data_IF_078816430365
#
_entry.id   IF_078816430365
#
_cell.length_a   1.000
_cell.length_b   1.000
_cell.length_c   1.000
_cell.angle_alpha   90.00
_cell.angle_beta   90.00
_cell.angle_gamma   90.00
#
_symmetry.space_group_name_H-M   'P 1'
#
loop_
_entity.id
_entity.type
_entity.pdbx_description
1 polymer ?
#
# COMPACT_ATOMS: atom_id res chain seq x y z
N UNK A 1 -5.92 -17.18 22.34
CA UNK A 1 -7.07 -17.32 21.76
C UNK A 1 -7.72 -16.10 22.84
N UNK A 2 -7.91 -16.88 24.27
CA UNK A 2 -8.30 -16.19 25.12
C UNK A 2 -8.22 -14.55 24.81
N UNK A 3 -6.93 -14.09 25.07
CA UNK A 3 -6.46 -13.05 24.83
C UNK A 3 -6.92 -11.79 23.78
N UNK A 4 -7.04 -12.97 22.24
CA UNK A 4 -7.42 -12.19 21.04
C UNK A 4 -8.95 -11.35 21.37
N UNK A 5 -9.55 -12.72 21.84
CA UNK A 5 -11.08 -12.33 22.13
C UNK A 5 -11.23 -11.29 23.37
N UNK A 6 -10.77 -11.34 24.37
CA UNK A 6 -10.63 -10.14 25.54
C UNK A 6 -10.07 -8.82 24.71
N UNK A 7 -9.08 -8.29 23.89
CA UNK A 7 -8.78 -7.72 23.16
C UNK A 7 -10.20 -7.10 22.31
N UNK A 8 -11.04 -8.06 21.67
CA UNK A 8 -11.71 -7.29 20.60
C UNK A 8 -12.71 -7.17 21.38
N UNK A 9 -13.15 -7.71 22.69
CA UNK A 9 -14.38 -7.45 23.51
C UNK A 9 -13.92 -5.99 23.90
N UNK A 10 -12.87 -5.60 24.28
CA UNK A 10 -12.37 -4.32 25.32
C UNK A 10 -12.21 -3.19 23.76
N UNK A 11 -12.22 -3.35 22.57
CA UNK A 11 -12.18 -2.50 21.48
C UNK A 11 -13.55 -2.47 21.14
N UNK A 12 -14.52 -3.47 21.17
CA UNK A 12 -16.19 -2.92 21.42
C UNK A 12 -16.56 -2.35 22.16
N UNK A 13 -16.35 -2.17 23.30
CA UNK A 13 -16.79 -1.61 24.32
C UNK A 13 -16.41 -0.08 24.49
N UNK A 14 -15.30 0.38 23.57
CA UNK A 14 -15.11 1.50 23.45
C UNK A 14 -15.82 2.14 22.86
N UNK A 15 -16.54 3.35 22.78
CA UNK A 15 -17.57 3.64 21.68
C UNK A 15 -17.04 4.46 20.80
N UNK A 16 -16.34 5.35 20.70
CA UNK A 16 -15.13 6.03 19.98
C UNK A 16 -14.62 4.88 18.54
N UNK A 17 -13.91 3.65 19.12
CA UNK A 17 -12.75 3.05 18.62
C UNK A 17 -14.32 2.09 17.80
N UNK A 18 -15.34 1.51 18.71
CA UNK A 18 -16.46 0.85 17.41
C UNK A 18 -17.19 1.43 16.78
N UNK A 19 -17.20 2.70 16.65
CA UNK A 19 -17.97 3.56 15.44
C UNK A 19 -17.14 3.57 14.45
N UNK A 20 -15.90 3.77 14.60
CA UNK A 20 -14.71 4.42 13.36
C UNK A 20 -14.38 3.04 12.78
N UNK A 21 -14.69 1.51 13.85
CA UNK A 21 -14.30 0.13 12.95
C UNK A 21 -16.18 0.20 11.97
N UNK A 22 -17.47 0.56 12.47
CA UNK A 22 -18.22 0.32 11.96
C UNK A 22 -18.27 1.42 10.55
N UNK A 23 -18.00 2.58 10.51
CA UNK A 23 -17.55 3.61 9.65
C UNK A 23 -16.51 2.26 8.46
N UNK A 24 -15.33 2.35 8.99
CA UNK A 24 -14.53 1.55 8.01
C UNK A 24 -15.19 0.53 7.39
N UNK A 25 -15.88 -0.77 7.82
CA UNK A 25 -16.74 -1.85 6.85
C UNK A 25 -17.61 -1.64 6.56
N UNK A 26 -18.67 -0.07 7.01
CA UNK A 26 -19.77 0.58 5.58
C UNK A 26 -18.86 0.60 4.75
N UNK A 27 -18.13 1.82 4.72
CA UNK A 27 -17.19 2.09 3.58
C UNK A 27 -16.75 0.92 2.19
N UNK A 28 -16.08 0.19 3.46
CA UNK A 28 -15.93 -0.97 2.86
C UNK A 28 -17.20 -1.69 1.54
N UNK A 29 -17.71 -2.18 2.48
CA UNK A 29 -18.83 -2.39 2.05
C UNK A 29 -19.39 -2.36 0.73
N UNK A 30 -19.42 -0.51 0.63
CA UNK A 30 -19.89 0.14 -0.13
C UNK A 30 -19.24 0.02 -1.72
N UNK A 31 -17.82 0.09 -1.34
CA UNK A 31 -16.71 -0.19 -1.82
C UNK A 31 -16.44 -1.95 -2.92
N UNK A 32 -17.13 -2.84 -2.10
CA UNK A 32 -16.93 -3.81 -2.65
C UNK A 32 -18.39 -4.19 -3.32
N UNK A 33 -19.35 -3.68 -3.11
CA UNK A 33 -20.86 -3.82 -3.85
C UNK A 33 -20.73 -3.48 -4.82
N UNK A 34 -19.91 -2.27 -4.59
CA UNK A 34 -19.74 -1.23 -6.29
C UNK A 34 -18.82 -2.29 -7.64
N UNK A 35 -17.86 -2.90 -6.85
CA UNK A 35 -16.96 -3.40 -8.00
C UNK A 35 -17.68 -4.75 -8.34
N UNK A 36 -18.83 -5.10 -7.97
CA UNK A 36 -19.37 -6.21 -8.64
C UNK A 36 -20.97 -5.05 -9.76
N UNK A 37 -20.91 -3.87 -9.80
CA UNK A 37 -21.63 -3.14 -10.70
C UNK A 37 -21.22 -2.71 -11.97
N UNK A 38 -21.74 -3.33 -13.03
CA UNK A 38 -21.40 -3.56 -13.89
C UNK A 38 -21.43 -2.25 -15.14
N UNK A 39 -20.53 -1.65 -16.23
CA UNK A 39 -21.15 0.01 -16.71
C UNK A 39 -22.49 -0.85 -17.73
N UNK A 40 -23.17 0.48 -17.29
CA UNK A 40 -24.38 0.04 -18.09
C UNK A 40 -23.94 0.20 -19.64
N UNK A 41 -24.56 -0.74 -20.36
CA UNK A 41 -24.50 -1.63 -21.53
C UNK A 41 -23.53 -2.11 -21.89
N UNK A 42 -22.62 -3.15 -21.11
CA UNK A 42 -22.01 -4.03 -21.12
C UNK A 42 -23.03 -5.52 -20.32
N UNK A 43 -22.84 -6.34 -21.26
CA UNK A 43 -23.63 -7.75 -21.20
C UNK A 43 -22.47 -8.47 -20.16
N UNK A 44 -22.89 -8.77 -18.64
CA UNK A 44 -22.26 -10.06 -17.50
C UNK A 44 -21.18 -10.99 -18.23
N UNK A 45 -22.73 -11.91 -19.04
CA UNK A 45 -22.21 -13.55 -19.38
C UNK A 45 -20.92 -13.19 -20.53
N UNK A 46 -20.60 -12.06 -21.01
CA UNK A 46 -19.80 -11.97 -22.53
C UNK A 46 -18.11 -11.58 -21.69
N UNK A 47 -18.89 -11.33 -20.45
CA UNK A 47 -17.01 -11.38 -19.66
C UNK A 47 -16.17 -12.11 -19.31
N UNK A 48 -17.00 -13.29 -19.20
CA UNK A 48 -15.65 -14.75 -18.92
C UNK A 48 -14.53 -14.74 -19.53
N UNK A 49 -14.46 -14.67 -21.18
CA UNK A 49 -13.54 -14.89 -21.87
C UNK A 49 -12.58 -13.70 -21.47
N UNK A 50 -12.74 -12.45 -20.63
CA UNK A 50 -12.23 -11.13 -19.99
C UNK A 50 -11.00 -11.52 -19.42
N UNK A 51 -12.23 -12.58 -18.20
CA UNK A 51 -11.51 -13.19 -16.64
C UNK A 51 -10.48 -13.85 -17.33
N UNK A 52 -10.33 -14.86 -18.15
CA UNK A 52 -9.60 -16.36 -18.89
C UNK A 52 -8.32 -15.39 -19.09
N UNK A 53 -8.56 -14.27 -19.71
CA UNK A 53 -7.23 -12.98 -20.58
C UNK A 53 -6.33 -12.63 -19.46
N UNK A 54 -7.76 -11.60 -18.95
CA UNK A 54 -6.90 -11.07 -17.58
C UNK A 54 -5.52 -11.75 -16.16
N UNK A 55 -6.32 -13.03 -16.76
CA UNK A 55 -5.22 -14.13 -15.54
C UNK A 55 -3.82 -13.93 -15.59
N UNK A 56 -3.16 -13.61 -16.72
CA UNK A 56 -1.80 -13.28 -17.22
C UNK A 56 -1.38 -12.36 -17.27
N UNK A 57 0.00 -11.86 -17.15
CA UNK A 57 0.41 -10.50 -17.02
C UNK A 57 0.20 -9.44 -16.28
N UNK A 58 0.78 -8.18 -16.73
CA UNK A 58 0.33 -6.76 -16.37
C UNK A 58 -1.38 -6.51 -15.74
N UNK A 59 -2.07 -7.04 -16.71
CA UNK A 59 -3.38 -6.78 -16.67
C UNK A 59 -4.34 -7.81 -15.56
N UNK A 60 -3.61 -8.58 -15.06
CA UNK A 60 -3.97 -9.07 -13.73
C UNK A 60 -3.60 -8.66 -12.18
N UNK A 61 -2.50 -7.76 -12.18
CA UNK A 61 -2.12 -7.09 -11.33
C UNK A 61 -2.91 -5.52 -10.99
N UNK A 62 -3.36 -5.40 -12.57
CA UNK A 62 -4.71 -4.43 -12.31
C UNK A 62 -5.60 -4.38 -11.70
N UNK A 63 -6.29 -5.68 -12.45
CA UNK A 63 -7.38 -6.78 -11.52
C UNK A 63 -7.38 -7.33 -10.14
N UNK A 64 -6.37 -7.30 -9.82
CA UNK A 64 -5.99 -7.47 -7.97
C UNK A 64 -6.02 -6.27 -7.33
N UNK A 65 -5.40 -5.61 -8.16
CA UNK A 65 -5.23 -4.15 -7.05
C UNK A 65 -7.15 -3.54 -6.88
N UNK A 66 -7.53 -3.61 -7.83
CA UNK A 66 -9.52 -3.18 -8.13
C UNK A 66 -10.14 -4.55 -7.44
N UNK A 67 -9.50 -5.24 -6.88
CA UNK A 67 -10.64 -6.68 -6.51
C UNK A 67 -11.10 -7.29 -7.15
N UNK A 68 -11.16 -7.24 -8.97
CA UNK A 68 -11.49 -7.80 -9.92
C UNK A 68 -12.92 -6.79 -10.27
N UNK A 69 -13.00 -5.51 -9.99
CA UNK A 69 -13.25 -4.33 -10.37
C UNK A 69 -13.01 -4.50 -12.28
N UNK A 70 -11.69 -4.55 -12.72
CA UNK A 70 -11.43 -4.26 -13.63
C UNK A 70 -11.81 -5.46 -14.83
N UNK A 71 -11.53 -7.21 -14.42
CA UNK A 71 -12.41 -8.20 -15.03
C UNK A 71 -13.67 -7.97 -15.11
N UNK A 72 -14.72 -7.18 -14.41
CA UNK A 72 -16.14 -7.59 -14.00
C UNK A 72 -16.24 -6.19 -15.05
N UNK A 73 -15.60 -5.26 -15.80
CA UNK A 73 -15.94 -4.04 -16.52
C UNK A 73 -16.83 -3.24 -15.74
N UNK A 74 -16.41 -3.11 -13.95
CA UNK A 74 -17.74 -2.20 -13.47
C UNK A 74 -16.94 -0.94 -13.10
N UNK A 75 -18.04 -0.18 -12.81
CA UNK A 75 -17.93 1.28 -12.32
C UNK A 75 -16.65 2.03 -11.55
N UNK A 76 -15.94 0.74 -11.26
CA UNK A 76 -14.83 0.80 -10.52
C UNK A 76 -13.65 0.26 -10.92
N UNK A 77 -13.80 0.12 -12.21
CA UNK A 77 -12.66 -1.00 -13.02
C UNK A 77 -11.47 -0.28 -12.86
N UNK A 78 -11.11 0.91 -12.50
CA UNK A 78 -9.61 1.51 -12.85
C UNK A 78 -9.50 1.94 -11.22
N UNK A 79 -10.59 1.88 -10.19
CA UNK A 79 -10.01 1.61 -8.83
C UNK A 79 -9.26 2.63 -8.65
N UNK A 80 -8.44 2.64 -7.60
CA UNK A 80 -7.10 3.60 -7.18
C UNK A 80 -6.38 4.21 -8.00
N UNK A 81 -5.68 3.03 -8.74
CA UNK A 81 -4.70 3.51 -9.38
C UNK A 81 -4.42 4.82 -10.14
N UNK A 82 -4.77 5.19 -10.74
CA UNK A 82 -5.08 6.89 -11.30
C UNK A 82 -4.56 7.56 -10.32
N UNK A 83 -5.16 7.56 -8.71
CA UNK A 83 -4.76 8.16 -7.81
C UNK A 83 -3.42 8.02 -7.49
N UNK A 84 -2.93 6.72 -7.07
CA UNK A 84 -1.44 6.30 -6.66
C UNK A 84 -0.63 6.71 -7.70
N UNK A 85 -0.83 6.80 -9.13
CA UNK A 85 -0.18 7.64 -10.53
C UNK A 85 -0.11 8.90 -10.17
N UNK A 86 -1.14 9.64 -10.02
CA UNK A 86 -0.83 11.17 -9.57
C UNK A 86 -0.24 11.42 -8.47
N UNK A 87 -0.49 10.51 -7.16
CA UNK A 87 0.44 10.63 -6.16
C UNK A 87 2.26 10.91 -6.06
N UNK A 88 2.36 9.36 -7.03
CA UNK A 88 3.69 9.46 -7.02
C UNK A 88 4.16 10.51 -7.64
N UNK A 89 3.64 11.02 -9.11
CA UNK A 89 4.32 12.04 -10.19
C UNK A 89 4.21 13.44 -9.14
N UNK A 90 3.32 13.87 -7.84
CA UNK A 90 3.04 14.68 -7.00
C UNK A 90 4.86 14.89 -6.13
N UNK A 91 4.94 13.60 -5.61
CA UNK A 91 6.11 13.20 -5.04
C UNK A 91 7.21 13.57 -5.01
N UNK A 92 7.49 13.09 -6.62
CA UNK A 92 8.38 13.47 -7.19
C UNK A 92 8.67 14.58 -7.55
N UNK A 93 7.39 15.74 -8.04
CA UNK A 93 7.69 17.07 -8.31
C UNK A 93 7.97 17.82 -7.27
N UNK A 94 7.27 17.39 -5.65
CA UNK A 94 7.51 18.07 -4.56
C UNK A 94 8.77 17.53 -4.39
N UNK A 95 10.21 16.80 -5.26
CA UNK A 95 11.18 16.74 -4.79
C UNK A 95 12.22 17.23 -5.89
N UNK A 96 12.14 17.61 -7.22
CA UNK A 96 12.77 18.14 -7.94
C UNK A 96 12.00 19.67 -8.36
N UNK A 97 11.22 20.10 -7.86
CA UNK A 97 10.56 21.65 -8.31
C UNK A 97 10.30 22.47 -7.08
N UNK A 98 11.20 23.52 -6.86
CA UNK A 98 11.88 24.19 -5.85
C UNK A 98 10.01 24.82 -4.81
N UNK A 99 9.31 25.43 -6.22
CA UNK A 99 7.93 25.40 -6.07
C UNK A 99 6.94 24.33 -5.04
N UNK A 100 7.21 23.69 -5.60
CA UNK A 100 6.39 22.05 -4.43
C UNK A 100 6.82 21.57 -3.25
N UNK A 101 8.25 21.90 -3.29
CA UNK A 101 9.45 21.95 -1.99
C UNK A 101 8.79 22.85 -0.67
N UNK A 102 8.78 23.89 -1.46
CA UNK A 102 8.25 25.07 -0.58
C UNK A 102 6.66 24.80 -0.03
N UNK A 103 6.18 24.57 -0.61
CA UNK A 103 4.65 23.97 -0.33
C UNK A 103 4.48 22.89 0.52
N UNK A 104 5.65 22.04 0.36
CA UNK A 104 5.61 21.02 1.89
C UNK A 104 6.25 21.55 2.83
N UNK A 105 7.05 22.17 3.06
CA UNK A 105 7.05 23.07 3.96
C UNK A 105 6.36 24.12 4.57
N UNK A 106 5.65 24.30 4.17
CA UNK A 106 4.33 25.26 5.02
C UNK A 106 3.45 24.26 5.72
N UNK A 107 3.95 23.37 5.98
CA UNK A 107 3.23 22.27 6.88
C UNK A 107 1.72 22.27 6.69
N UNK A 108 0.83 21.84 7.09
CA UNK A 108 -1.20 21.27 6.92
C UNK A 108 -1.01 22.47 6.10
N UNK A 109 -0.94 23.39 5.61
CA UNK A 109 -1.31 24.78 4.70
C UNK A 109 -1.11 23.78 3.22
N UNK A 110 0.54 23.59 3.40
CA UNK A 110 0.76 23.04 1.89
C UNK A 110 0.58 21.62 1.56
N UNK A 111 0.39 20.88 2.26
CA UNK A 111 -0.23 19.50 2.72
C UNK A 111 -1.64 19.64 1.96
N UNK A 112 -2.43 20.22 2.29
CA UNK A 112 -3.41 20.65 1.77
C UNK A 112 -3.88 20.99 -0.01
N UNK A 113 -2.51 21.95 -0.08
CA UNK A 113 -2.42 22.10 -1.65
C UNK A 113 -2.45 20.91 -2.42
N UNK A 114 -1.19 20.65 -2.09
CA UNK A 114 0.05 18.96 -2.49
C UNK A 114 -1.42 18.35 -2.79
N UNK A 115 -2.78 17.98 -2.19
CA UNK A 115 -3.34 17.32 -1.89
C UNK A 115 -4.87 17.30 -3.28
N UNK A 116 -4.52 18.76 -2.96
CA UNK A 116 -5.56 19.19 -3.89
C UNK A 116 -4.72 19.28 -5.64
N UNK A 117 -3.97 19.49 -6.13
CA UNK A 117 -3.24 19.24 -7.21
C UNK A 117 -3.02 18.02 -7.75
N UNK A 118 -2.84 16.98 -6.50
CA UNK A 118 -2.77 15.51 -6.57
C UNK A 118 -4.26 14.97 -7.14
N UNK A 119 -5.43 15.54 -6.66
CA UNK A 119 -6.91 15.31 -6.73
C UNK A 119 -7.10 15.71 -8.31
N UNK A 120 -6.28 17.02 -8.86
CA UNK A 120 -6.57 17.99 -10.05
C UNK A 120 -5.86 17.15 -11.41
N UNK A 121 -4.60 16.06 -10.95
CA UNK A 121 -3.28 15.47 -11.73
C UNK A 121 -4.24 14.00 -11.80
N UNK A 122 -5.34 13.80 -10.80
CA UNK A 122 -5.68 12.43 -11.03
C UNK A 122 -6.90 12.23 -12.26
N UNK A 123 -7.69 13.18 -11.98
CA UNK A 123 -8.69 13.75 -13.44
C UNK A 123 -8.49 13.90 -14.38
N UNK A 124 -7.18 14.32 -14.51
CA UNK A 124 -6.21 14.59 -15.65
C UNK A 124 -5.70 12.64 -16.08
N UNK A 125 -5.21 12.39 -15.67
CA UNK A 125 -4.92 10.93 -15.71
C UNK A 125 -6.01 10.04 -16.36
N UNK A 126 -7.55 10.31 -15.22
CA UNK A 126 -8.35 9.72 -15.41
C UNK A 126 -8.93 9.83 -17.17
N UNK A 127 -8.97 11.16 -17.67
CA UNK A 127 -9.47 11.40 -18.74
C UNK A 127 -8.37 10.50 -19.91
N UNK A 128 -7.21 10.26 -19.85
CA UNK A 128 -6.45 9.56 -20.51
C UNK A 128 -6.97 7.99 -20.63
N UNK A 129 -6.40 7.47 -19.33
CA UNK A 129 -6.61 5.89 -18.82
C UNK A 129 -7.97 5.48 -19.13
N UNK A 130 -9.16 6.02 -18.92
CA UNK A 130 -10.83 5.47 -18.81
C UNK A 130 -10.77 5.03 -20.59
N UNK A 131 -10.49 5.99 -21.61
CA UNK A 131 -10.47 5.45 -23.04
C UNK A 131 -10.00 4.40 -23.31
N UNK A 132 -8.65 4.53 -22.97
CA UNK A 132 -7.49 3.57 -23.16
C UNK A 132 -8.24 2.13 -22.60
N UNK A 133 -8.55 2.31 -21.52
CA UNK A 133 -9.18 1.18 -20.80
C UNK A 133 -10.14 0.37 -22.05
N UNK A 134 -11.61 1.56 -22.08
CA UNK A 134 -12.20 0.96 -23.33
C UNK A 134 -11.84 0.36 -24.44
N UNK A 135 -10.91 0.78 -25.10
CA UNK A 135 -10.41 0.72 -26.14
C UNK A 135 -10.36 -0.72 -26.16
N UNK A 136 -9.34 -1.31 -24.77
CA UNK A 136 -9.02 -2.49 -24.62
C UNK A 136 -9.99 -3.31 -24.57
N UNK A 137 -11.15 -2.94 -23.84
CA UNK A 137 -12.01 -3.72 -23.49
C UNK A 137 -13.18 -4.13 -24.67
N UNK A 138 -12.98 -3.18 -25.59
CA UNK A 138 -13.49 -3.29 -27.36
C UNK A 138 -12.74 -4.43 -28.08
N UNK A 139 -11.46 -4.44 -28.26
CA UNK A 139 -10.37 -5.03 -28.22
C UNK A 139 -10.58 -6.87 -27.94
N UNK A 140 -10.67 -6.93 -26.27
CA UNK A 140 -10.89 -8.52 -25.98
C UNK A 140 -12.48 -8.75 -25.58
N UNK A 141 -13.62 -7.99 -25.66
CA UNK A 141 -14.80 -8.52 -26.16
C UNK A 141 -15.88 -7.34 -26.76
N UNK A 142 -15.35 -7.74 -28.30
CA UNK A 142 -16.08 -6.83 -29.25
C UNK A 142 -17.55 -7.17 -29.17
N UNK A 143 -17.92 -7.86 -28.57
CA UNK A 143 -19.67 -8.20 -28.15
C UNK A 143 -20.34 -8.83 -27.24
N UNK A 144 -19.70 -7.67 -26.14
CA UNK A 144 -19.91 -7.45 -25.11
C UNK A 144 -21.09 -5.82 -24.75
N UNK A 145 -20.42 -5.38 -25.60
CA UNK A 145 -21.81 -4.04 -25.93
C UNK A 145 -23.04 -4.93 -26.62
N UNK A 146 -23.93 -4.21 -25.51
CA UNK A 146 -25.70 -4.05 -25.88
C UNK A 146 -25.49 -4.26 -27.23
N UNK A 147 -26.84 -5.21 -28.00
CA UNK A 147 -27.25 -4.49 -29.01
C UNK A 147 -27.97 -3.52 -29.45
N UNK A 148 -27.78 -3.00 -30.29
CA UNK A 148 -28.05 -1.39 -30.99
C UNK A 148 -27.40 -0.20 -30.23
N UNK A 149 -26.29 -0.38 -29.57
CA UNK A 149 -25.78 0.90 -29.26
C UNK A 149 -24.05 0.70 -29.51
N UNK A 150 -23.55 1.76 -30.20
CA UNK A 150 -22.45 2.19 -30.84
C UNK A 150 -21.20 2.51 -30.12
N UNK A 151 -19.96 1.93 -30.02
CA UNK A 151 -18.77 1.88 -29.39
C UNK A 151 -18.46 3.10 -29.15
N UNK A 152 -19.04 4.19 -30.17
CA UNK A 152 -18.40 6.19 -30.55
C UNK A 152 -19.21 6.53 -29.09
N UNK A 153 -20.47 6.07 -29.66
CA UNK A 153 -21.31 6.59 -28.46
C UNK A 153 -21.38 6.18 -26.95
N UNK A 154 -20.94 4.86 -27.04
CA UNK A 154 -20.61 4.23 -25.50
C UNK A 154 -19.64 4.78 -24.98
N UNK A 155 -18.73 5.04 -25.37
CA UNK A 155 -16.71 6.05 -25.29
C UNK A 155 -17.26 6.94 -23.88
N UNK A 156 -17.95 7.95 -24.57
CA UNK A 156 -18.09 9.53 -23.70
C UNK A 156 -18.85 9.22 -22.26
N UNK A 157 -20.31 8.49 -22.49
CA UNK A 157 -20.70 8.39 -21.29
C UNK A 157 -19.82 7.35 -20.11
N UNK A 158 -19.37 6.54 -20.77
CA UNK A 158 -18.49 5.32 -20.01
C UNK A 158 -17.24 5.57 -19.64
N UNK A 159 -16.44 6.98 -20.18
CA UNK A 159 -15.38 7.68 -19.72
C UNK A 159 -15.86 8.39 -18.31
N UNK A 160 -16.96 9.15 -18.48
CA UNK A 160 -17.46 10.22 -17.57
C UNK A 160 -17.57 9.09 -15.80
N UNK A 161 -18.42 7.86 -16.55
CA UNK A 161 -18.90 6.96 -15.21
C UNK A 161 -17.81 6.30 -14.37
N UNK A 162 -16.55 5.72 -15.26
CA UNK A 162 -15.33 5.46 -14.62
C UNK A 162 -15.01 6.37 -14.16
N UNK A 163 -14.79 7.88 -14.67
CA UNK A 163 -13.81 8.63 -14.19
C UNK A 163 -14.40 9.10 -12.28
N UNK A 164 -15.55 9.52 -12.66
CA UNK A 164 -16.44 9.71 -11.38
C UNK A 164 -16.51 8.09 -10.40
N UNK A 165 -16.44 7.14 -10.61
CA UNK A 165 -16.12 5.89 -10.42
C UNK A 165 -14.80 6.27 -9.15
N UNK A 166 -13.82 6.48 -9.85
CA UNK A 166 -12.62 6.34 -9.37
C UNK A 166 -12.36 7.56 -8.62
N UNK A 167 -13.10 8.84 -8.79
CA UNK A 167 -13.09 9.56 -7.15
C UNK A 167 -14.00 9.71 -6.62
N UNK A 168 -14.94 8.84 -6.57
CA UNK A 168 -15.78 8.47 -5.72
C UNK A 168 -15.11 7.44 -4.69
N UNK A 169 -13.90 6.28 -5.39
CA UNK A 169 -13.59 5.59 -4.46
C UNK A 169 -12.43 6.49 -3.37
N UNK A 170 -11.84 7.29 -4.50
CA UNK A 170 -10.77 8.40 -3.41
C UNK A 170 -11.69 8.96 -2.14
N UNK A 171 -12.43 9.24 -2.49
CA UNK A 171 -13.66 10.35 -1.65
C UNK A 171 -13.44 8.68 -0.49
N UNK A 172 -14.21 8.04 -0.66
CA UNK A 172 -14.55 6.57 0.06
C UNK A 172 -12.98 6.48 1.30
N UNK A 173 -12.10 6.41 0.47
CA UNK A 173 -10.65 6.38 1.02
C UNK A 173 -10.25 7.33 2.21
N UNK A 174 -10.58 8.77 1.60
CA UNK A 174 -10.30 10.05 2.52
C UNK A 174 -11.22 9.80 3.53
N UNK A 175 -12.34 9.45 3.54
CA UNK A 175 -13.66 9.35 4.74
C UNK A 175 -12.95 8.29 5.59
N UNK A 176 -12.39 7.18 5.17
CA UNK A 176 -11.85 6.32 5.93
C UNK A 176 -11.11 6.65 6.71
N UNK A 177 -9.95 7.47 6.47
CA UNK A 177 -9.00 8.10 7.06
C UNK A 177 -8.87 8.80 7.69
N UNK A 178 -10.23 9.98 7.68
CA UNK A 178 -10.88 10.60 8.39
C UNK A 178 -11.96 9.96 9.63
N UNK A 179 -12.18 9.61 9.23
CA UNK A 179 -13.51 8.79 10.52
C UNK A 179 -13.57 7.52 10.64
N UNK A 180 -12.36 6.71 10.28
CA UNK A 180 -12.28 5.56 10.66
C UNK A 180 -10.74 5.07 11.25
N UNK A 181 -10.65 4.01 11.02
CA UNK A 181 -8.93 3.27 11.39
C UNK A 181 -8.13 2.95 10.07
N UNK A 182 -6.90 3.59 10.30
CA UNK A 182 -6.00 3.51 9.48
C UNK A 182 -6.19 4.32 8.26
N UNK A 183 -5.33 3.88 7.44
CA UNK A 183 -5.18 4.91 6.07
C UNK A 183 -6.32 4.16 5.00
N UNK A 184 -7.13 4.49 4.62
CA UNK A 184 -8.40 4.50 3.61
C UNK A 184 -8.02 3.90 2.48
N UNK A 185 -7.31 4.69 2.24
CA UNK A 185 -6.82 4.65 0.82
C UNK A 185 -5.84 2.82 0.58
N UNK A 186 -4.72 3.02 1.33
CA UNK A 186 -4.48 1.57 1.85
C UNK A 186 -5.03 0.40 2.24
N UNK A 187 -6.33 0.62 2.77
CA UNK A 187 -7.12 -0.16 3.29
C UNK A 187 -8.19 -0.75 2.10
N UNK A 188 -8.40 0.42 1.07
CA UNK A 188 -9.27 -0.16 -0.55
C UNK A 188 -8.54 -1.51 -1.26
N UNK A 189 -7.00 -0.67 -1.21
CA UNK A 189 -5.96 -1.59 -1.91
C UNK A 189 -6.07 -3.30 -1.32
N UNK A 190 -6.10 -3.37 -0.07
CA UNK A 190 -5.69 -4.59 1.00
C UNK A 190 -7.11 -5.37 0.53
N UNK A 191 -8.19 -4.59 0.64
CA UNK A 191 -9.46 -5.32 0.86
C UNK A 191 -9.82 -6.05 -0.65
N UNK A 192 -9.25 -5.07 -1.79
CA UNK A 192 -9.44 -5.34 -2.80
C UNK A 192 -8.44 -7.09 -3.57
N UNK A 193 -7.30 -6.60 -3.07
CA UNK A 193 -6.14 -7.87 -2.93
C UNK A 193 -7.04 -9.19 -2.63
N UNK A 194 -7.50 -8.97 -0.56
CA UNK A 194 -7.82 -9.98 0.16
C UNK A 194 -8.89 -11.01 -0.73
N UNK A 195 -9.67 -10.01 -1.12
CA UNK A 195 -11.27 -10.25 -2.13
C UNK A 195 -10.79 -11.38 -3.42
N UNK A 196 -9.47 -11.38 -3.97
CA UNK A 196 -8.99 -12.40 -4.71
C UNK A 196 -8.65 -13.89 -4.16
N UNK A 197 -8.44 -13.52 -2.99
CA UNK A 197 -7.18 -14.64 -2.61
C UNK A 197 -8.08 -16.03 -2.24
N UNK A 198 -9.49 -15.92 -2.20
CA UNK A 198 -10.17 -16.90 -1.78
C UNK A 198 -10.79 -17.76 -3.18
N UNK A 199 -10.76 -17.27 -4.31
CA UNK A 199 -10.75 -17.60 -5.25
C UNK A 199 -9.48 -17.93 -6.54
N UNK A 200 -8.33 -17.25 -6.02
CA UNK A 200 -6.93 -17.96 -6.14
C UNK A 200 -6.75 -19.50 -5.91
N UNK A 201 -6.99 -19.53 -4.54
CA UNK A 201 -6.67 -20.45 -3.50
C UNK A 201 -7.65 -21.87 -4.22
N UNK A 202 -8.84 -21.66 -4.21
CA UNK A 202 -10.03 -22.30 -5.04
C UNK A 202 -9.19 -23.30 -5.77
N UNK A 203 -8.92 -22.27 -6.83
CA UNK A 203 -8.42 -22.48 -8.31
C UNK A 203 -6.74 -23.42 -8.14
N UNK A 204 -6.34 -22.78 -7.44
CA UNK A 204 -4.63 -23.70 -6.35
C UNK A 204 -5.08 -25.48 -6.09
N UNK A 205 -5.96 -24.83 -5.24
CA UNK A 205 -6.14 -26.27 -4.72
C UNK A 205 -7.23 -27.24 -5.52
N UNK A 206 -7.95 -26.85 -6.98
CA UNK A 206 -8.57 -27.93 -8.14
C UNK A 206 -7.78 -28.26 -8.78
N UNK A 207 -6.44 -27.05 -9.14
CA UNK A 207 -5.54 -27.57 -10.12
C UNK A 207 -4.65 -28.71 -9.61
N UNK A 208 -3.96 -28.84 -8.24
CA UNK A 208 -3.58 -29.28 -7.69
C UNK A 208 -4.16 -30.89 -7.46
N UNK A 209 -5.57 -31.08 -7.05
CA UNK A 209 -6.58 -31.73 -7.06
C UNK A 209 -6.70 -32.84 -8.10
N UNK A 210 -6.42 -32.33 -9.61
CA UNK A 210 -6.52 -32.45 -10.59
C UNK A 210 -5.15 -33.67 -10.99
N UNK A 211 -4.05 -33.48 -10.44
CA UNK A 211 -2.73 -33.56 -10.64
C UNK A 211 -2.14 -34.47 -9.14
N UNK A 212 -3.23 -35.02 -8.86
CA UNK A 212 -2.87 -35.63 -7.87
C UNK A 212 -1.69 -37.41 -8.03
N UNK A 213 -1.72 -37.70 -9.50
CA UNK A 213 -0.73 -38.82 -9.78
C UNK A 213 0.62 -38.65 -9.52
N UNK A 214 0.82 -36.99 -10.06
CA UNK A 214 2.20 -36.37 -10.11
C UNK A 214 2.64 -36.05 -8.45
N UNK A 215 1.84 -36.38 -7.97
CA UNK A 215 2.55 -35.68 -6.45
C UNK A 215 2.15 -34.18 -5.74
N UNK A 216 0.72 -33.81 -6.85
CA UNK A 216 0.45 -32.37 -6.75
C UNK A 216 -0.12 -32.34 -5.04
N UNK A 217 -0.54 -32.92 -4.12
CA UNK A 217 -0.97 -32.87 -3.02
C UNK A 217 0.40 -32.91 -2.27
N UNK A 218 1.32 -33.14 -2.25
CA UNK A 218 2.60 -33.17 -1.70
C UNK A 218 3.20 -31.60 -1.88
N UNK A 219 2.90 -31.37 -3.36
CA UNK A 219 3.49 -30.17 -3.64
C UNK A 219 2.90 -28.72 -3.24
N UNK A 220 1.75 -28.85 -3.32
CA UNK A 220 0.39 -27.80 -2.51
C UNK A 220 1.03 -27.44 -1.02
N UNK A 221 0.93 -28.78 0.22
CA UNK A 221 1.63 -28.29 1.38
C UNK A 221 3.47 -27.92 1.36
N UNK A 222 4.03 -28.01 0.59
CA UNK A 222 5.19 -27.47 0.27
C UNK A 222 4.77 -25.34 0.23
N UNK A 223 4.03 -25.71 -0.73
CA UNK A 223 3.82 -24.02 -1.11
C UNK A 223 3.01 -23.49 -0.16
N UNK A 224 1.82 -24.05 1.14
CA UNK A 224 1.43 -23.36 1.85
C UNK A 224 2.29 -23.01 2.94
N UNK A 225 3.54 -24.15 2.41
CA UNK A 225 4.77 -23.49 3.93
C UNK A 225 5.49 -22.77 3.59
N UNK A 226 5.80 -22.75 2.09
CA UNK A 226 6.70 -21.80 1.77
C UNK A 226 6.10 -20.12 1.87
N UNK A 227 4.55 -20.47 1.48
CA UNK A 227 4.08 -19.32 1.67
C UNK A 227 4.04 -18.25 3.39
N UNK A 228 3.56 -19.47 4.05
CA UNK A 228 3.65 -19.05 5.38
C UNK A 228 4.95 -18.65 6.06
N UNK A 229 6.36 -19.40 5.24
CA UNK A 229 7.64 -18.36 5.77
C UNK A 229 7.95 -17.16 5.34
N UNK A 230 7.56 -16.69 4.01
CA UNK A 230 7.51 -15.42 3.50
C UNK A 230 6.53 -14.50 3.91
N UNK A 231 5.70 -14.60 4.20
CA UNK A 231 4.62 -14.05 5.34
C UNK A 231 5.00 -13.70 6.64
N UNK A 232 6.22 -14.67 7.25
CA UNK A 232 6.93 -14.34 8.93
C UNK A 232 7.80 -13.10 8.18
N UNK A 233 8.73 -13.68 7.28
CA UNK A 233 9.90 -13.25 7.05
C UNK A 233 9.67 -11.11 6.67
N UNK A 234 8.33 -11.06 5.49
CA UNK A 234 7.48 -9.93 5.87
C UNK A 234 7.03 -9.08 6.78
N UNK A 235 6.86 -9.77 8.17
CA UNK A 235 6.29 -9.72 9.37
C UNK A 235 7.44 -8.61 9.80
N UNK A 236 8.83 -9.45 9.72
CA UNK A 236 10.02 -9.40 10.29
C UNK A 236 10.82 -7.99 9.80
N UNK A 237 10.24 -8.36 8.43
CA UNK A 237 10.99 -6.85 7.95
C UNK A 237 10.13 -5.62 8.13
N UNK A 238 9.17 -5.94 8.29
CA UNK A 238 7.70 -4.82 8.24
C UNK A 238 7.94 -4.03 10.00
N UNK A 239 8.21 -5.08 10.62
CA UNK A 239 8.52 -4.44 12.52
C UNK A 239 9.87 -4.08 12.88
N UNK A 240 10.72 -4.71 11.86
CA UNK A 240 12.50 -4.29 12.28
C UNK A 240 12.48 -3.01 11.92
N UNK A 241 12.86 -2.49 13.48
CA UNK A 241 13.47 -1.05 13.81
C UNK A 241 14.77 -1.22 14.31
N UNK A 242 15.69 0.03 14.24
CA UNK A 242 17.02 0.23 14.63
C UNK A 242 16.21 1.19 15.70
N UNK A 243 16.97 0.70 17.26
CA UNK A 243 16.69 1.74 17.92
C UNK A 243 18.15 2.88 18.95
N UNK A 244 18.08 4.07 18.22
CA UNK A 244 19.28 5.42 18.55
C UNK A 244 18.59 5.56 19.34
N UNK A 245 19.52 5.91 20.81
CA UNK A 245 19.37 6.16 21.87
C UNK A 245 19.52 8.08 21.72
N UNK A 246 18.78 8.54 22.15
CA UNK A 246 18.75 10.11 22.27
C UNK A 246 18.77 9.93 24.06
N UNK A 247 19.49 11.00 24.48
CA UNK A 247 19.09 11.56 25.89
C UNK A 247 19.00 13.14 26.02
N UNK A 248 18.06 13.31 26.86
CA UNK A 248 17.53 14.97 26.52
C UNK A 248 18.08 15.51 28.28
N UNK A 249 18.59 16.77 28.02
CA UNK A 249 18.96 17.92 29.09
C UNK A 249 18.02 17.14 30.11
N UNK A 250 18.71 17.28 31.31
CA UNK A 250 17.36 17.57 32.41
C UNK A 250 17.01 18.65 32.77
N UNK A 251 15.91 19.05 33.05
CA UNK A 251 15.54 20.35 33.92
C UNK A 251 15.22 20.31 35.33
N UNK A 252 16.12 21.46 35.57
CA UNK A 252 15.55 21.60 37.07
C UNK A 252 14.48 22.93 37.16
N UNK A 253 13.31 22.08 37.89
CA UNK A 253 12.06 23.11 37.79
C UNK A 253 11.61 23.01 39.67
N UNK A 254 12.16 24.43 40.23
CA UNK A 254 12.56 24.22 41.93
C UNK A 254 13.33 23.09 41.97
N UNK A 255 12.77 22.11 43.06
CA UNK A 255 13.45 21.33 43.96
C UNK A 255 13.21 20.00 43.36
N UNK A 256 12.44 19.50 42.07
CA UNK A 256 12.09 18.68 41.46
C UNK A 256 12.97 18.68 39.85
N UNK A 257 13.45 17.71 39.28
CA UNK A 257 13.93 17.10 38.25
C UNK A 257 12.85 16.21 37.34
N UNK A 258 12.90 17.38 36.46
CA UNK A 258 12.15 16.88 35.02
C UNK A 258 13.01 16.51 33.88
N UNK A 259 13.20 15.14 33.29
CA UNK A 259 13.61 14.94 32.04
C UNK A 259 14.44 14.01 32.42
N UNK A 260 15.61 13.71 31.75
CA UNK A 260 16.77 12.66 31.49
C UNK A 260 16.66 11.67 31.55
N UNK A 261 15.58 11.03 31.14
CA UNK A 261 15.64 9.59 30.77
C UNK A 261 16.08 9.36 29.49
N UNK A 262 16.14 8.14 29.41
CA UNK A 262 16.97 7.77 27.61
C UNK A 262 15.61 7.50 27.03
N UNK A 263 15.44 8.18 25.85
CA UNK A 263 14.65 7.84 24.68
C UNK A 263 15.23 7.10 24.02
N UNK A 264 14.60 6.67 22.78
CA UNK A 264 14.84 5.77 21.84
C UNK A 264 13.86 6.29 20.29
N UNK A 265 15.23 6.87 19.90
CA UNK A 265 14.35 6.96 18.24
C UNK A 265 14.31 5.54 17.53
N UNK A 266 13.26 5.60 17.09
CA UNK A 266 13.06 3.87 16.04
C UNK A 266 12.77 4.75 14.87
N UNK A 267 14.11 3.63 14.33
CA UNK A 267 14.59 3.75 12.73
C UNK A 267 14.03 2.31 11.98
N UNK A 268 12.86 2.38 11.17
CA UNK A 268 12.22 1.33 10.49
C UNK A 268 13.60 0.92 9.24
N UNK A 269 13.48 -0.11 9.35
CA UNK A 269 14.19 -1.13 8.63
C UNK A 269 13.28 -0.64 7.08
N UNK A 270 11.69 -0.98 6.98
CA UNK A 270 11.14 -0.17 6.17
C UNK A 270 10.54 1.02 5.97
N UNK A 271 11.22 1.83 6.51
CA UNK A 271 11.29 3.26 6.52
C UNK A 271 10.06 4.36 4.95
N UNK A 272 10.92 2.96 3.99
CA UNK A 272 9.90 3.38 2.73
C UNK A 272 8.55 3.20 1.96
N UNK A 273 7.90 2.19 2.99
CA UNK A 273 7.10 1.36 3.27
C UNK A 273 6.72 0.52 1.74
N UNK A 274 5.77 0.24 0.90
CA UNK A 274 5.50 -0.29 -0.44
C UNK A 274 5.81 0.42 -1.26
N UNK A 275 6.15 1.76 -1.29
CA UNK A 275 6.20 2.50 -2.34
C UNK A 275 7.27 2.40 -3.18
N UNK A 276 8.30 2.12 -3.18
CA UNK A 276 9.36 2.02 -3.88
C UNK A 276 9.14 0.98 -5.04
N UNK A 277 8.33 -0.37 -4.91
CA UNK A 277 7.96 -1.37 -5.18
C UNK A 277 6.45 -1.01 -6.21
N UNK A 278 5.76 -0.50 -5.46
CA UNK A 278 4.69 0.71 -6.62
C UNK A 278 5.45 1.30 -7.70
N UNK A 279 6.76 1.98 -7.45
CA UNK A 279 7.26 3.26 -8.51
C UNK A 279 7.77 2.28 -9.53
N UNK A 280 8.86 0.85 -9.23
CA UNK A 280 9.27 0.03 -10.28
C UNK A 280 8.59 -0.41 -11.04
N UNK A 281 7.21 -0.95 -10.53
CA UNK A 281 6.28 -1.38 -11.23
C UNK A 281 5.63 -0.63 -12.07
N UNK A 282 5.38 0.69 -11.77
CA UNK A 282 5.05 1.77 -12.58
C UNK A 282 5.98 2.32 -13.94
N UNK A 283 7.06 2.17 -13.45
CA UNK A 283 7.53 2.29 -14.17
C UNK A 283 8.34 0.90 -15.14
N UNK A 284 8.28 -0.24 -14.85
CA UNK A 284 8.07 -1.08 -15.60
C UNK A 284 6.97 -2.09 -16.67
N UNK A 285 5.68 -0.84 -16.56
CA UNK A 285 5.07 -0.50 -16.98
C UNK A 285 5.05 0.66 -18.95
N UNK A 286 6.09 1.13 -18.22
CA UNK A 286 6.67 2.03 -19.90
C UNK A 286 7.00 1.85 -21.24
N UNK A 287 7.86 0.54 -20.91
CA UNK A 287 8.19 -0.05 -22.16
C UNK A 287 7.42 -0.91 -22.68
N UNK A 288 6.51 -1.57 -21.84
CA UNK A 288 4.84 -2.06 -22.73
C UNK A 288 4.21 -1.23 -23.20
N UNK A 289 3.65 0.28 -23.04
CA UNK A 289 3.39 1.19 -23.15
C UNK A 289 3.93 1.44 -24.79
N UNK A 290 5.38 1.49 -24.77
CA UNK A 290 5.83 1.88 -26.09
C UNK A 290 5.78 0.81 -27.40
N UNK A 291 5.68 -0.40 -26.46
CA UNK A 291 5.80 -1.73 -27.75
C UNK A 291 4.71 -1.92 -28.21
N UNK A 292 3.39 -1.80 -27.55
CA UNK A 292 2.18 -1.48 -28.24
C UNK A 292 1.78 -0.70 -29.29
N UNK A 293 2.35 0.44 -29.13
CA UNK A 293 2.57 1.41 -30.26
C UNK A 293 3.26 1.19 -31.61
N UNK A 294 4.45 0.24 -31.56
CA UNK A 294 5.09 -0.28 -32.43
C UNK A 294 4.76 -1.53 -32.96
N UNK A 295 4.13 -2.24 -33.60
CA UNK A 295 3.54 -2.99 -34.02
C UNK A 295 4.50 -3.74 -34.20
N UNK A 296 4.82 -5.34 -34.55
CA UNK A 296 5.11 -7.17 -35.70
C UNK A 296 6.55 -6.72 -35.25
N UNK A 297 7.48 -6.37 -35.01
CA UNK A 297 8.79 -6.41 -34.86
C UNK A 297 9.49 -6.19 -33.57
N UNK A 298 8.77 -6.09 -32.69
CA UNK A 298 9.69 -6.20 -31.13
C UNK A 298 10.49 -7.07 -30.62
N UNK A 299 11.93 -6.64 -30.77
CA UNK A 299 13.17 -7.15 -30.53
C UNK A 299 12.86 -8.36 -29.34
N UNK A 300 13.37 -9.61 -29.45
CA UNK A 300 13.80 -10.53 -28.64
C UNK A 300 13.47 -9.92 -27.38
N UNK A 301 15.02 -8.85 -26.85
CA UNK A 301 14.52 -8.27 -25.17
C UNK A 301 13.32 -7.52 -24.90
N UNK A 302 12.79 -7.12 -25.71
CA UNK A 302 11.28 -6.52 -25.62
C UNK A 302 10.11 -7.30 -24.95
N UNK A 303 10.23 -8.62 -25.79
CA UNK A 303 9.53 -9.94 -25.55
C UNK A 303 9.92 -10.36 -24.40
N UNK A 304 11.40 -10.51 -23.72
CA UNK A 304 11.68 -10.83 -22.32
C UNK A 304 11.18 -9.98 -21.38
N UNK A 305 11.52 -8.66 -21.66
CA UNK A 305 11.08 -7.94 -20.38
C UNK A 305 9.06 -7.84 -20.71
N UNK A 306 8.89 -8.44 -20.93
CA UNK A 306 6.83 -8.45 -21.32
C UNK A 306 6.64 -9.68 -20.12
N UNK A 307 7.91 -10.66 -20.25
CA UNK A 307 7.26 -12.01 -19.62
C UNK A 307 7.52 -11.68 -18.03
N UNK A 308 6.94 -11.65 -17.00
CA UNK A 308 7.41 -11.61 -15.45
C UNK A 308 8.33 -12.68 -15.41
N UNK A 309 7.56 -13.96 -15.95
CA UNK A 309 8.99 -15.01 -15.94
C UNK A 309 10.22 -14.96 -16.16
N UNK A 310 10.75 -14.05 -16.93
CA UNK A 310 11.56 -13.64 -17.52
C UNK A 310 12.85 -13.58 -16.77
N UNK A 311 14.14 -13.92 -16.94
CA UNK A 311 14.99 -13.61 -16.13
C UNK A 311 15.64 -12.26 -16.34
N UNK A 312 15.60 -11.63 -17.21
CA UNK A 312 15.51 -9.94 -17.62
C UNK A 312 14.69 -9.15 -17.05
N UNK A 313 13.48 -9.60 -16.84
CA UNK A 313 12.68 -8.95 -15.97
C UNK A 313 12.41 -8.34 -15.17
N UNK A 314 12.19 -10.03 -13.72
CA UNK A 314 13.50 -10.28 -12.65
C UNK A 314 14.64 -9.03 -12.44
N UNK A 315 15.24 -9.30 -13.02
CA UNK A 315 16.95 -8.58 -12.75
C UNK A 315 16.34 -7.05 -12.93
N UNK A 316 15.84 -6.18 -14.13
CA UNK A 316 15.50 -4.95 -13.67
C UNK A 316 14.81 -4.36 -12.76
N UNK A 317 13.96 -5.83 -12.70
CA UNK A 317 12.49 -4.97 -12.20
C UNK A 317 13.80 -4.98 -9.68
N UNK A 318 14.28 -6.06 -9.67
CA UNK A 318 15.11 -5.70 -8.97
C UNK A 318 16.02 -4.60 -8.15
N UNK A 319 16.71 -4.11 -9.84
CA UNK A 319 17.31 -3.22 -9.35
C UNK A 319 17.01 -1.89 -9.23
N UNK A 320 15.69 -1.59 -10.00
CA UNK A 320 14.79 -0.76 -9.84
C UNK A 320 13.95 -0.63 -8.55
N UNK A 321 13.61 -1.34 -7.98
CA UNK A 321 13.41 -1.94 -6.46
C UNK A 321 14.14 -1.53 -5.29
N UNK A 322 15.82 -2.11 -5.58
CA UNK A 322 16.76 -1.50 -4.90
C UNK A 322 16.79 0.12 -5.08
N UNK A 323 16.91 0.65 -6.35
CA UNK A 323 17.03 2.37 -6.54
C UNK A 323 16.59 3.04 -5.82
N UNK A 324 15.02 3.02 -6.03
CA UNK A 324 13.48 3.18 -5.75
C UNK A 324 13.68 2.66 -3.95
N UNK A 325 13.98 2.53 -3.26
CA UNK A 325 13.90 2.09 -2.05
C UNK A 325 15.23 2.93 -1.71
N UNK A 326 16.40 3.28 -2.41
CA UNK A 326 17.15 3.95 -1.74
C UNK A 326 16.52 5.88 -2.12
N UNK A 327 16.15 5.50 -3.11
CA UNK A 327 16.11 6.97 -3.71
C UNK A 327 14.58 7.42 -2.39
N UNK A 328 13.62 6.50 -2.23
CA UNK A 328 12.64 7.09 -1.24
C UNK A 328 12.82 6.92 0.06
N UNK A 329 13.87 6.26 0.20
CA UNK A 329 13.91 6.96 2.18
C UNK A 329 14.84 7.67 2.36
N UNK A 330 16.04 8.16 1.26
CA UNK A 330 16.51 9.70 1.24
C UNK A 330 15.69 10.51 1.12
N UNK A 331 13.78 10.67 0.67
CA UNK A 331 13.29 11.72 0.78
C UNK A 331 12.73 11.51 2.04
N UNK A 332 12.42 10.54 2.66
CA UNK A 332 11.09 10.53 3.66
C UNK A 332 12.20 10.71 4.50
N UNK A 333 12.92 10.45 5.08
CA UNK A 333 13.69 11.01 6.06
C UNK A 333 14.74 11.83 5.70
N UNK A 334 14.81 13.01 6.56
CA UNK A 334 15.72 14.07 6.24
C UNK A 334 16.49 14.50 7.79
N UNK A 335 17.76 13.78 7.38
CA UNK A 335 18.75 13.25 8.67
C UNK A 335 19.08 14.99 9.36
N UNK A 336 19.08 15.74 8.47
CA UNK A 336 19.03 17.22 8.86
C UNK A 336 18.15 17.90 9.67
N UNK A 337 17.18 17.88 9.61
CA UNK A 337 16.25 18.19 9.83
C UNK A 337 15.71 17.55 11.64
N UNK A 338 15.64 15.79 11.21
CA UNK A 338 16.05 15.03 12.20
C UNK A 338 17.03 15.90 13.69
N UNK A 339 18.33 16.07 13.01
CA UNK A 339 19.17 16.49 14.17
C UNK A 339 18.83 17.78 14.60
N UNK A 340 18.04 19.11 13.86
CA UNK A 340 17.10 20.04 13.95
C UNK A 340 17.13 20.45 15.65
N UNK A 341 15.94 19.12 15.11
CA UNK A 341 14.38 18.86 15.77
C UNK A 341 15.19 18.34 17.38
N UNK A 342 16.03 17.65 17.43
CA UNK A 342 16.31 17.22 18.41
C UNK A 342 17.40 18.09 19.08
N UNK A 343 18.02 18.97 18.35
CA UNK A 343 18.93 20.34 19.18
C UNK A 343 17.73 20.94 19.68
N UNK A 344 16.55 21.40 18.90
CA UNK A 344 15.27 22.26 19.35
C UNK A 344 14.95 21.72 20.57
N UNK A 345 14.91 21.09 20.88
CA UNK A 345 14.54 19.65 21.86
C UNK A 345 15.16 19.48 23.51
N UNK A 346 16.50 20.25 23.15
CA UNK A 346 17.91 19.91 24.13
C UNK A 346 18.59 18.33 23.87
N UNK A 347 18.01 17.57 22.59
CA UNK A 347 18.26 15.91 23.11
C UNK A 347 19.61 15.97 22.04
N UNK A 348 20.24 14.95 22.58
CA UNK A 348 21.75 14.83 22.25
C UNK A 348 22.04 13.47 22.03
N UNK A 349 22.53 12.29 20.69
CA UNK A 349 22.83 10.99 21.56
C UNK A 349 23.93 11.03 21.91
N UNK A 350 24.27 10.54 22.89
CA UNK A 350 25.56 10.68 23.81
C UNK A 350 26.87 10.33 22.77
N UNK A 351 28.01 10.40 23.29
CA UNK A 351 29.31 10.13 22.32
C UNK A 351 29.24 11.10 20.70
N UNK A 352 27.99 11.65 20.43
CA UNK A 352 28.42 12.36 18.70
C UNK A 352 27.49 13.96 19.33
N UNK A 353 28.33 15.02 18.69
CA UNK A 353 28.03 16.42 19.00
C UNK A 353 26.66 16.93 18.29
N UNK A 354 26.31 17.68 18.99
CA UNK A 354 24.67 18.43 18.37
C UNK A 354 24.82 18.94 17.41
N UNK A 355 24.23 18.97 16.26
CA UNK A 355 24.04 18.98 14.83
C UNK A 355 24.63 18.62 13.45
N UNK A 356 25.72 19.09 12.86
CA UNK A 356 26.00 18.20 11.46
C UNK A 356 26.71 17.35 12.23
N UNK A 357 27.00 17.01 12.82
CA UNK A 357 27.61 15.47 13.62
C UNK A 357 26.70 14.30 14.09
N UNK A 358 25.74 15.12 14.21
CA UNK A 358 24.77 14.23 14.38
C UNK A 358 23.80 13.75 13.21
N UNK A 359 23.46 14.73 12.49
CA UNK A 359 22.77 14.46 11.51
C UNK A 359 23.59 13.70 10.57
N UNK A 360 24.93 13.39 10.05
CA UNK A 360 26.09 12.39 9.63
C UNK A 360 26.02 11.34 10.23
N UNK A 361 26.05 11.08 11.25
CA UNK A 361 25.83 9.85 12.32
C UNK A 361 24.40 9.07 12.02
N UNK A 362 23.35 9.92 11.91
CA UNK A 362 21.87 9.44 11.63
C UNK A 362 21.56 8.83 9.99
N UNK A 363 22.54 9.63 9.36
CA UNK A 363 22.78 9.59 7.25
C UNK A 363 23.20 8.06 7.16
N UNK A 364 24.31 7.87 8.29
CA UNK A 364 25.32 7.01 8.14
C UNK A 364 24.50 5.78 8.24
N UNK A 365 23.70 5.84 9.64
CA UNK A 365 22.85 4.85 10.35
C UNK A 365 22.05 4.40 9.16
N UNK A 366 21.14 5.25 8.45
CA UNK A 366 20.15 5.38 7.68
C UNK A 366 20.70 4.48 6.76
N UNK A 367 21.82 4.66 5.56
CA UNK A 367 22.31 4.19 4.74
C UNK A 367 22.27 2.42 5.08
N UNK A 368 23.01 2.17 6.02
CA UNK A 368 23.54 0.64 6.42
C UNK A 368 22.52 0.24 6.40
N UNK A 369 20.99 0.64 7.10
CA UNK A 369 19.85 0.07 7.64
C UNK A 369 19.30 0.03 5.87
N UNK A 370 19.43 0.55 5.00
CA UNK A 370 18.53 0.61 3.84
C UNK A 370 18.73 -0.51 2.76
N UNK A 371 20.70 -0.53 2.79
CA UNK A 371 20.83 -2.01 2.35
C UNK A 371 20.04 -3.01 2.26
N UNK A 372 20.37 -3.84 3.88
CA UNK A 372 19.58 -5.40 3.98
C UNK A 372 18.30 -4.78 3.65
N UNK A 373 17.69 -3.83 3.96
CA UNK A 373 16.14 -3.27 4.03
C UNK A 373 15.82 -3.33 2.33
N UNK A 374 16.48 -3.29 1.58
CA UNK A 374 16.13 -2.98 -0.01
C UNK A 374 16.52 -4.31 -0.73
N UNK A 375 17.67 -5.17 0.17
CA UNK A 375 17.79 -6.81 -0.68
C UNK A 375 16.53 -7.12 -0.42
N UNK A 376 16.17 -7.33 1.21
CA UNK A 376 15.37 -8.19 1.54
C UNK A 376 13.36 -7.67 1.12
N UNK A 377 13.12 -6.60 0.47
CA UNK A 377 11.98 -5.91 0.08
C UNK A 377 12.17 -6.77 -1.69
N UNK A 378 13.82 -6.65 -2.40
CA UNK A 378 13.92 -6.94 -3.63
C UNK A 378 13.44 -8.79 -3.71
N UNK A 379 13.97 -9.29 -2.82
CA UNK A 379 13.53 -10.45 -2.30
C UNK A 379 12.37 -10.80 -2.48
N UNK A 380 11.39 -10.25 -1.86
CA UNK A 380 10.17 -10.69 -1.64
C UNK A 380 9.49 -10.28 -2.98
N UNK A 381 9.93 -9.14 -3.69
CA UNK A 381 9.29 -8.97 -4.66
C UNK A 381 9.17 -9.65 -6.12
N UNK A 382 10.06 -10.64 -5.92
CA UNK A 382 10.24 -11.94 -6.90
C UNK A 382 10.13 -12.60 -6.75
N UNK A 383 9.45 -13.52 -5.37
CA UNK A 383 8.53 -14.48 -5.00
C UNK A 383 7.87 -14.75 -5.75
N UNK A 384 6.84 -13.89 -6.20
CA UNK A 384 5.54 -14.50 -7.27
C UNK A 384 6.31 -15.71 -8.41
N UNK A 385 7.60 -15.09 -9.44
CA UNK A 385 8.13 -15.37 -10.43
C UNK A 385 8.66 -16.85 -9.58
N UNK A 386 9.06 -16.61 -8.62
CA UNK A 386 10.03 -18.43 -8.22
C UNK A 386 9.16 -18.90 -7.84
N UNK A 387 7.17 -18.27 -7.22
CA UNK A 387 6.49 -19.80 -7.03
C UNK A 387 6.04 -20.15 -8.60
N UNK A 388 6.17 -19.12 -9.54
CA UNK A 388 5.93 -19.90 -10.88
C UNK A 388 6.70 -20.32 -11.41
N UNK A 389 7.94 -20.69 -11.04
CA UNK A 389 9.24 -22.18 -11.56
C UNK A 389 8.32 -23.25 -10.81
N UNK A 390 7.85 -23.10 -9.85
CA UNK A 390 7.44 -24.42 -9.09
C UNK A 390 5.85 -24.75 -9.17
N UNK A 391 5.25 -24.26 -10.82
CA UNK A 391 4.30 -24.31 -11.34
C UNK A 391 3.08 -24.03 -10.59
N UNK A 392 3.11 -22.87 -9.65
CA UNK A 392 2.16 -22.38 -9.11
C UNK A 392 0.93 -21.64 -9.79
N UNK A 393 -0.13 -21.83 -10.10
CA UNK A 393 -1.09 -20.97 -10.62
C UNK A 393 -0.71 -19.37 -10.64
N UNK A 394 -1.08 -18.75 -11.93
CA UNK A 394 -0.73 -17.09 -11.38
C UNK A 394 -1.04 -16.53 -10.84
N UNK A 395 -2.38 -16.52 -10.64
CA UNK A 395 -3.38 -16.29 -9.85
C UNK A 395 -3.23 -15.88 -8.42
N UNK A 396 -2.09 -17.33 -7.67
CA UNK A 396 -1.92 -17.65 -6.47
C UNK A 396 -0.73 -17.40 -6.54
N UNK A 397 0.59 -17.37 -6.71
CA UNK A 397 1.57 -17.27 -7.06
C UNK A 397 2.00 -15.68 -6.62
N UNK A 398 0.99 -14.56 -6.81
CA UNK A 398 0.90 -13.38 -6.70
C UNK A 398 1.04 -13.09 -4.82
N UNK A 399 0.02 -13.87 -4.68
CA UNK A 399 -0.22 -14.14 -2.99
C UNK A 399 1.10 -14.39 -2.19
N UNK A 400 2.24 -14.97 -3.05
CA UNK A 400 3.82 -15.52 -2.40
C UNK A 400 4.66 -14.11 -1.83
N UNK A 401 4.36 -13.04 -2.48
CA UNK A 401 5.17 -11.78 -2.16
C UNK A 401 4.41 -10.54 -3.35
N UNK A 402 5.83 -9.62 -3.77
CA UNK A 402 5.58 -8.86 -4.90
C UNK A 402 4.56 -7.65 -3.42
N UNK A 403 4.14 -6.66 -4.45
CA UNK A 403 3.86 -5.46 -3.71
C UNK A 403 2.00 -5.82 -2.99
N UNK A 404 1.36 -7.35 -3.30
CA UNK A 404 0.24 -7.56 -2.52
C UNK A 404 0.73 -8.02 -1.45
N UNK A 405 1.29 -9.31 -0.67
CA UNK A 405 1.60 -9.25 0.36
C UNK A 405 2.11 -8.38 0.96
N UNK A 406 3.32 -7.49 1.05
CA UNK A 406 3.84 -6.28 1.81
C UNK A 406 2.93 -5.45 1.72
N UNK A 407 1.74 -4.96 0.91
CA UNK A 407 0.62 -3.90 1.15
C UNK A 407 -0.30 -5.09 2.23
N UNK A 408 -0.38 -5.95 2.07
CA UNK A 408 -1.60 -6.81 3.10
C UNK A 408 -0.96 -6.85 4.49
N UNK A 409 0.37 -7.01 4.64
CA UNK A 409 1.34 -7.19 6.06
C UNK A 409 1.69 -5.62 6.53
N UNK A 410 2.32 -4.78 5.78
CA UNK A 410 2.22 -3.10 6.21
C UNK A 410 0.77 -2.66 6.63
N UNK A 411 -0.53 -2.77 6.09
CA UNK A 411 -1.22 -1.83 6.31
C UNK A 411 -2.22 -2.54 7.58
N UNK A 412 -2.24 -4.03 7.41
CA UNK A 412 -2.78 -4.96 9.01
C UNK A 412 -1.96 -4.04 10.13
N UNK A 413 -0.64 -4.26 9.88
CA UNK A 413 0.19 -4.14 11.19
C UNK A 413 0.31 -2.16 11.30
N UNK A 414 -0.06 -1.18 10.27
CA UNK A 414 -0.20 -0.13 10.72
C UNK A 414 -1.33 -0.19 11.27
N UNK A 415 -2.41 -0.41 10.62
CA UNK A 415 -3.81 -0.51 11.23
C UNK A 415 -4.05 -1.20 12.49
N UNK A 416 -3.35 -2.06 13.15
CA UNK A 416 -3.30 -2.90 14.50
C UNK A 416 -2.27 -1.31 15.47
N UNK A 417 -1.15 -0.97 14.85
CA UNK A 417 -0.49 0.42 15.80
C UNK A 417 -1.45 1.28 16.16
N UNK A 418 -2.25 1.86 15.33
CA UNK A 418 -3.09 2.78 15.33
C UNK A 418 -4.68 2.07 16.44
N UNK A 419 -4.95 1.25 16.41
CA UNK A 419 -5.77 0.62 17.41
C UNK A 419 -5.21 0.48 18.70
N UNK A 420 -4.01 -0.43 18.51
CA UNK A 420 -3.38 -0.09 19.85
C UNK A 420 -2.81 1.12 21.07
N UNK A 421 -2.58 2.44 19.68
CA UNK A 421 -2.36 3.84 20.30
C UNK A 421 -3.47 4.29 21.16
N UNK A 422 -4.85 3.68 20.26
CA UNK A 422 -6.25 4.45 20.34
C UNK A 422 -6.59 3.86 21.80
N UNK A 423 -6.14 2.61 22.18
CA UNK A 423 -6.93 1.62 23.43
C UNK A 423 -5.58 2.54 24.79
N UNK A 424 -4.57 2.78 24.48
CA UNK A 424 -3.46 3.28 25.25
C UNK A 424 -3.81 4.67 25.68
N UNK A 425 -4.20 5.95 24.71
CA UNK A 425 -4.74 7.07 25.04
C UNK A 425 -5.72 6.99 25.72
N UNK A 426 -6.56 6.10 25.41
CA UNK A 426 -8.35 5.48 26.74
C UNK A 426 -7.75 5.29 28.35
N UNK A 427 -6.77 4.50 28.25
CA UNK A 427 -6.02 3.69 29.72
C UNK A 427 -5.47 4.63 30.75
N UNK A 428 -4.46 5.62 29.97
CA UNK A 428 -4.36 7.11 30.68
C UNK A 428 -5.47 8.20 30.69
N UNK A 429 -5.90 8.13 29.86
CA UNK A 429 -7.57 8.71 30.61
C UNK A 429 -8.02 8.53 31.64
N UNK A 430 -7.85 7.70 31.73
CA UNK A 430 -9.07 6.45 32.74
C UNK A 430 -8.50 6.91 34.37
N UNK A 431 -7.14 6.37 34.10
CA UNK A 431 -6.20 7.11 35.09
C UNK A 431 -5.67 8.31 35.67
N UNK A 432 -6.00 9.06 34.90
CA UNK A 432 -5.99 10.65 34.98
C UNK A 432 -7.54 11.06 36.07
N UNK A 433 -8.76 10.41 35.42
CA UNK A 433 -9.81 10.91 35.85
C UNK A 433 -9.99 10.38 37.52
N UNK A 434 -9.44 9.15 37.35
CA UNK A 434 -9.29 8.17 38.70
C UNK A 434 -8.64 8.55 40.22
N UNK A 435 -7.69 9.75 39.35
CA UNK A 435 -6.71 10.49 40.58
C UNK A 435 -7.12 12.16 41.09
N UNK A 436 -8.00 12.61 40.18
CA UNK A 436 -9.26 13.80 40.75
C UNK A 436 -10.33 12.91 41.61
N UNK A 437 -10.90 12.58 41.58
CA UNK A 437 -12.10 12.05 42.57
C UNK A 437 -10.98 11.51 43.96
N UNK A 438 -10.19 10.84 44.24
CA UNK A 438 -9.18 10.98 45.40
C UNK A 438 -9.02 11.84 45.70
N UNK A 439 -8.51 13.31 45.55
CA UNK A 439 -8.78 14.71 46.14
C UNK A 439 -9.83 15.45 47.00
N UNK A 440 -10.55 14.87 46.59
CA UNK A 440 -12.50 15.49 47.12
C UNK A 440 -12.91 15.18 48.50
N UNK A 441 -11.66 15.06 48.85
CA UNK A 441 -11.90 13.91 50.16
C UNK A 441 -10.97 13.88 51.73
N UNK A 442 -10.12 14.72 51.87
CA UNK A 442 -9.81 14.92 53.39
C UNK A 442 -9.47 16.88 53.82
N UNK A 443 -10.97 17.65 54.05
CA UNK A 443 -10.79 18.36 54.67
C UNK A 443 -11.55 19.32 55.02
N UNK A 444 -12.09 18.43 56.80
CA UNK A 444 -12.73 18.72 57.68
C UNK A 444 -12.19 18.01 58.79
N UNK A 445 -11.51 18.75 59.93
CA UNK A 445 -11.44 19.00 61.25
C UNK A 445 -9.79 19.19 61.63
#
# INVERSE_FOLDING_TARGET
MKKFIETLKNCWKIEDLRQRLLITLLFTAIYRFGSFVVLPGINPSMLEKLQSQTSGGLMSLLDMFSGGAFSNASIFALGIMPYISASIVMQLLAVAVPYFQKMQREGESGRKKIQWYTRVLTVAILVFQAPSYLLNLKMQAANALATGISWTVFMIPATIILAAGSMFILWLGERITDKGVGNGISLIIMIGIIARLPQAFVQEVTSRLQAISSGGLIMFIVEILILYAVVCASILLVQGTRKIPVQYAKRLVGNKQYGGARQYIPLKLFAANVMPIIFAQALMFIPLAIVRYQSENASTVVQQLMDNRSLLYNVVYVILVIAFTYFYTAITLNPTQMAEDMKRNNGFIPGVKPGKDTAEYIDTVMSRITLPGSLFIAFIAIMPALAGLLDVQQAFSQFFGGTSLLILVGVVIDSLQQIESHLLMRHYDGLLNSGHTRQGGVAAY
#
